data_IF_006509108279
#
_entry.id   IF_006509108279
#
_cell.length_a   1.000
_cell.length_b   1.000
_cell.length_c   1.000
_cell.angle_alpha   90.00
_cell.angle_beta   90.00
_cell.angle_gamma   90.00
#
_symmetry.space_group_name_H-M   'P 1'
#
loop_
_entity.id
_entity.type
_entity.pdbx_description
1 polymer ?
#
# COMPACT_ATOMS: atom_id res chain seq x y z
N UNK A 1 11.80 -15.26 14.75
CA UNK A 1 11.19 -15.53 15.92
C UNK A 1 9.56 -14.91 16.39
N UNK A 2 9.74 -13.62 16.02
CA UNK A 2 7.95 -13.02 15.98
C UNK A 2 7.15 -13.33 14.89
N UNK A 3 7.69 -12.88 13.80
CA UNK A 3 6.83 -13.67 12.36
C UNK A 3 6.66 -15.34 12.34
N UNK A 4 7.32 -15.89 12.97
CA UNK A 4 6.78 -17.70 13.10
C UNK A 4 5.84 -18.09 14.12
N UNK A 5 5.69 -16.77 14.79
CA UNK A 5 5.27 -17.17 16.37
C UNK A 5 3.88 -16.94 15.60
N UNK A 6 3.53 -15.89 15.38
CA UNK A 6 2.29 -14.95 14.51
C UNK A 6 1.76 -15.90 13.46
N UNK A 7 2.46 -16.46 12.63
CA UNK A 7 1.81 -17.85 12.02
C UNK A 7 1.60 -19.13 12.77
N UNK A 8 2.53 -19.41 13.48
CA UNK A 8 1.87 -20.35 14.29
C UNK A 8 0.96 -20.22 15.30
N UNK A 9 -0.03 -18.96 15.50
CA UNK A 9 -0.86 -18.63 16.26
C UNK A 9 -2.35 -18.05 14.92
N UNK A 10 -1.91 -18.51 13.80
CA UNK A 10 -2.92 -18.59 13.14
C UNK A 10 -3.07 -17.03 12.49
N UNK A 11 -2.14 -16.25 12.06
CA UNK A 11 -2.17 -15.44 11.03
C UNK A 11 -2.15 -15.46 10.01
N UNK A 12 -2.89 -15.15 8.96
CA UNK A 12 -3.21 -15.11 7.42
C UNK A 12 -2.55 -14.89 6.94
N UNK A 13 -2.17 -13.47 7.18
CA UNK A 13 -0.95 -12.44 6.71
C UNK A 13 -0.16 -12.07 7.54
N UNK A 14 1.20 -12.00 7.37
CA UNK A 14 2.52 -11.08 7.63
C UNK A 14 2.63 -9.98 6.81
N UNK A 15 2.74 -8.67 7.09
CA UNK A 15 3.21 -7.54 6.60
C UNK A 15 4.69 -7.03 7.36
N UNK A 16 5.36 -6.73 6.21
CA UNK A 16 6.20 -5.82 6.58
C UNK A 16 6.45 -4.86 6.29
N UNK A 17 6.72 -3.81 7.20
CA UNK A 17 6.92 -2.70 7.18
C UNK A 17 8.31 -1.53 7.02
N UNK A 18 8.06 -1.18 5.75
CA UNK A 18 9.43 -0.64 4.73
C UNK A 18 9.52 0.35 4.75
N UNK A 19 9.59 1.82 5.20
CA UNK A 19 9.71 3.06 4.87
C UNK A 19 10.95 3.31 4.66
N UNK A 20 11.81 2.71 4.81
CA UNK A 20 13.14 3.63 4.42
C UNK A 20 13.33 2.96 2.77
N UNK A 21 12.98 1.81 2.30
CA UNK A 21 12.55 1.57 0.85
C UNK A 21 12.71 2.95 0.17
N UNK A 22 11.72 3.90 0.36
CA UNK A 22 11.46 4.79 -0.79
C UNK A 22 12.83 5.95 -0.58
N UNK A 23 13.43 5.99 0.70
CA UNK A 23 14.16 6.88 1.02
C UNK A 23 15.45 6.66 0.08
N UNK A 24 15.94 5.60 0.54
CA UNK A 24 17.19 4.68 0.18
C UNK A 24 16.55 3.58 -1.34
N UNK A 25 16.33 4.22 -2.27
CA UNK A 25 15.67 3.64 -3.28
C UNK A 25 17.33 2.51 -3.74
N UNK A 26 18.11 3.16 -4.23
CA UNK A 26 19.58 2.64 -4.60
C UNK A 26 20.01 0.62 -3.88
N UNK A 27 19.77 0.83 -2.34
CA UNK A 27 19.70 0.16 -1.62
C UNK A 27 18.72 -0.86 -1.17
N UNK A 28 17.42 -0.41 -1.68
CA UNK A 28 16.89 -1.48 -2.07
C UNK A 28 16.91 -1.58 -2.63
N UNK A 29 17.09 -1.28 -3.71
CA UNK A 29 16.75 -1.93 -5.67
C UNK A 29 17.79 -3.49 -5.13
N UNK A 30 19.13 -2.68 -4.84
CA UNK A 30 20.05 -3.53 -4.90
C UNK A 30 20.09 -5.01 -3.75
N UNK A 31 20.30 -4.72 -2.67
CA UNK A 31 19.52 -5.58 -1.41
C UNK A 31 18.30 -5.86 -0.71
N UNK A 32 18.19 -4.68 -0.63
CA UNK A 32 17.02 -4.43 0.22
C UNK A 32 15.61 -5.57 0.05
N UNK A 33 15.18 -5.55 -1.29
CA UNK A 33 14.11 -6.97 -1.49
C UNK A 33 14.72 -8.30 -1.15
N UNK A 34 16.33 -8.63 -1.25
CA UNK A 34 16.54 -9.84 -0.81
C UNK A 34 16.54 -10.11 0.55
N UNK A 35 16.47 -8.91 1.01
CA UNK A 35 16.69 -8.99 2.68
C UNK A 35 15.32 -9.25 3.30
N UNK A 36 14.38 -8.51 2.76
CA UNK A 36 12.82 -8.89 2.73
C UNK A 36 12.55 -10.37 2.13
N UNK A 37 13.26 -10.34 1.43
CA UNK A 37 12.52 -12.54 0.89
C UNK A 37 13.37 -13.31 1.98
N UNK A 38 14.54 -13.01 2.72
CA UNK A 38 15.00 -13.74 3.66
C UNK A 38 15.03 -13.30 4.90
N UNK A 39 13.99 -12.65 5.27
CA UNK A 39 13.46 -12.17 6.75
C UNK A 39 11.65 -13.15 6.26
N UNK A 40 11.31 -13.25 5.05
CA UNK A 40 10.01 -13.93 5.15
C UNK A 40 10.43 -15.62 4.87
N UNK A 41 11.54 -16.05 4.62
CA UNK A 41 11.91 -17.36 4.14
C UNK A 41 11.48 -18.35 5.16
N UNK A 42 10.55 -19.24 4.76
CA UNK A 42 9.97 -20.19 5.15
C UNK A 42 8.83 -19.85 6.55
N UNK A 43 7.68 -18.95 5.76
CA UNK A 43 6.85 -18.56 6.14
C UNK A 43 6.18 -18.92 4.68
N UNK A 44 4.71 -19.32 5.63
CA UNK A 44 3.54 -20.14 4.17
C UNK A 44 2.49 -20.00 4.41
N UNK A 45 2.13 -18.69 5.43
CA UNK A 45 0.98 -17.86 5.39
C UNK A 45 1.47 -16.51 4.41
N UNK A 46 0.45 -15.72 3.82
CA UNK A 46 0.22 -14.62 2.55
C UNK A 46 1.51 -13.91 3.37
N UNK A 47 2.37 -13.32 2.22
CA UNK A 47 3.17 -12.11 2.89
C UNK A 47 3.14 -10.79 2.18
N UNK A 48 2.87 -9.78 2.61
CA UNK A 48 2.76 -9.10 2.47
C UNK A 48 3.98 -7.24 2.83
N UNK A 49 4.36 -6.65 2.05
CA UNK A 49 5.07 -5.42 2.20
C UNK A 49 4.30 -4.10 2.01
N UNK A 50 4.22 -3.37 3.06
CA UNK A 50 3.77 -1.88 3.29
C UNK A 50 4.87 -1.21 2.81
N UNK A 51 5.12 -0.23 1.99
CA UNK A 51 5.85 0.70 1.66
C UNK A 51 5.02 2.56 1.54
N UNK A 52 5.54 2.97 2.76
CA UNK A 52 5.00 4.12 2.74
C UNK A 52 5.97 5.39 2.38
N UNK A 53 5.88 6.70 2.25
CA UNK A 53 6.30 8.07 1.95
C UNK A 53 6.96 8.46 3.73
N UNK A 54 6.19 7.27 4.54
CA UNK A 54 6.38 8.35 5.72
C UNK A 54 6.43 9.33 6.41
N UNK A 55 4.94 9.17 6.92
CA UNK A 55 4.20 10.29 8.20
C UNK A 55 4.73 10.66 9.12
N UNK A 56 4.54 11.81 9.57
CA UNK A 56 4.60 12.44 11.35
C UNK A 56 6.68 12.36 11.57
N UNK A 57 7.33 11.73 10.62
CA UNK A 57 8.98 11.89 10.57
C UNK A 57 9.37 13.30 9.69
N UNK A 58 9.44 14.21 11.10
CA UNK A 58 10.31 15.58 9.80
C UNK A 58 11.33 15.32 9.05
N UNK A 59 12.54 14.12 8.88
CA UNK A 59 12.92 13.99 7.55
C UNK A 59 12.62 13.61 6.06
N UNK A 60 11.55 12.68 6.73
CA UNK A 60 10.76 12.64 5.56
C UNK A 60 9.95 13.27 4.71
N UNK A 61 9.67 14.84 6.02
CA UNK A 61 8.35 15.94 5.26
C UNK A 61 9.13 16.52 4.18
N UNK A 62 10.72 16.73 5.10
CA UNK A 62 11.69 17.15 4.58
C UNK A 62 12.18 16.72 3.24
N UNK A 63 12.44 15.63 3.17
CA UNK A 63 12.74 15.07 1.78
C UNK A 63 11.35 14.82 0.85
N UNK A 64 10.37 15.03 0.61
CA UNK A 64 9.17 14.73 0.21
C UNK A 64 8.80 16.38 -0.35
N UNK A 65 9.11 17.33 0.49
CA UNK A 65 9.59 18.85 -0.23
C UNK A 65 10.18 18.78 -1.65
N UNK A 66 11.59 17.61 -1.73
CA UNK A 66 12.62 17.46 -2.52
C UNK A 66 11.90 17.14 -4.37
N UNK A 67 11.18 16.42 -3.82
CA UNK A 67 10.23 15.48 -4.73
C UNK A 67 9.68 16.49 -5.90
N UNK A 68 9.37 15.88 -6.96
CA UNK A 68 8.71 16.52 -8.02
C UNK A 68 7.21 16.98 -8.30
N UNK A 69 6.75 17.15 -9.04
CA UNK A 69 4.62 17.02 -9.35
C UNK A 69 4.70 15.64 -8.94
N UNK A 70 5.60 14.75 -9.49
CA UNK A 70 5.06 13.44 -9.63
C UNK A 70 5.75 12.32 -8.48
N UNK A 71 5.76 11.54 -8.09
CA UNK A 71 6.25 11.09 -7.04
C UNK A 71 6.65 9.61 -7.72
N UNK A 72 7.91 9.21 -8.62
CA UNK A 72 7.58 7.87 -9.26
C UNK A 72 8.42 7.10 -8.60
N UNK A 73 9.38 7.37 -7.45
CA UNK A 73 10.16 6.63 -6.73
C UNK A 73 10.00 5.21 -6.79
N UNK A 74 8.75 4.90 -6.60
CA UNK A 74 8.57 3.28 -7.10
C UNK A 74 8.92 2.63 -8.02
N UNK A 75 9.01 3.61 -8.78
CA UNK A 75 9.60 2.97 -10.61
C UNK A 75 10.69 1.88 -10.25
N UNK A 76 11.49 2.48 -9.49
CA UNK A 76 13.11 1.63 -8.86
C UNK A 76 12.90 0.22 -8.27
N UNK A 77 12.21 0.37 -7.65
CA UNK A 77 12.14 -0.91 -6.48
C UNK A 77 10.47 -1.88 -6.57
N UNK A 78 9.54 -1.33 -7.67
CA UNK A 78 8.46 -2.56 -8.14
C UNK A 78 8.76 -3.04 -9.02
N UNK A 79 9.82 -3.10 -10.17
CA UNK A 79 10.05 -4.93 -10.58
C UNK A 79 10.88 -5.44 -10.07
N UNK A 80 11.50 -5.14 -9.00
CA UNK A 80 12.27 -6.16 -7.81
C UNK A 80 11.17 -6.80 -7.00
N UNK A 81 10.39 -6.00 -6.48
CA UNK A 81 8.84 -6.42 -5.56
C UNK A 81 8.39 -7.51 -6.53
N UNK A 82 8.00 -7.51 -7.75
CA UNK A 82 7.46 -7.79 -8.64
C UNK A 82 8.18 -9.53 -8.87
N UNK A 83 9.23 -9.38 -8.98
CA UNK A 83 9.65 -10.57 -9.14
C UNK A 83 10.41 -11.45 -7.75
N UNK A 84 10.21 -11.01 -6.70
CA UNK A 84 10.05 -11.19 -5.17
C UNK A 84 9.37 -12.47 -5.09
N UNK A 85 9.34 -12.88 -4.01
CA UNK A 85 8.71 -14.05 -3.02
C UNK A 85 7.63 -13.24 -2.14
N UNK A 86 7.48 -12.16 -2.23
CA UNK A 86 6.20 -10.90 -1.43
C UNK A 86 4.79 -11.79 -2.54
N UNK A 87 4.04 -11.50 -1.54
CA UNK A 87 2.49 -11.78 -2.51
C UNK A 87 1.90 -10.65 -2.45
N UNK A 88 1.70 -9.78 -1.77
CA UNK A 88 1.15 -8.55 -1.78
C UNK A 88 2.10 -7.13 -1.55
N UNK A 89 1.61 -6.10 -2.08
CA UNK A 89 2.68 -5.05 -2.05
C UNK A 89 1.89 -3.52 -1.91
N UNK A 90 1.42 -2.73 -1.01
CA UNK A 90 0.88 -1.94 -0.56
C UNK A 90 1.33 -0.54 -0.91
N UNK A 91 0.73 0.52 -1.78
CA UNK A 91 1.20 1.88 -2.32
C UNK A 91 0.51 2.61 -1.66
N UNK A 92 0.81 4.54 -1.72
CA UNK A 92 0.02 5.31 -1.37
C UNK A 92 -0.58 5.56 -2.55
N UNK A 93 -2.12 6.18 -2.42
CA UNK A 93 -2.55 6.35 -3.73
C UNK A 93 -3.54 7.96 -3.97
N UNK A 94 -4.34 7.75 -2.46
CA UNK A 94 -5.46 8.99 -1.80
C UNK A 94 -5.00 10.16 -1.62
N UNK A 95 -4.42 11.18 -2.30
CA UNK A 95 -3.86 12.63 -1.87
C UNK A 95 -2.67 12.69 -2.13
N UNK A 96 -2.35 11.32 -2.77
CA UNK A 96 -0.69 11.28 -2.92
C UNK A 96 -0.30 11.76 -4.72
N UNK A 97 1.43 11.86 -4.38
CA UNK A 97 1.81 12.53 -6.25
C UNK A 97 1.72 11.16 -6.62
N UNK A 98 1.72 9.61 -6.05
CA UNK A 98 2.04 8.84 -6.73
C UNK A 98 1.07 8.52 -7.94
N UNK A 99 1.87 8.53 -9.31
CA UNK A 99 0.91 7.95 -10.29
C UNK A 99 0.61 6.43 -10.15
N UNK A 100 -0.80 6.34 -10.73
CA UNK A 100 -1.40 5.09 -10.66
C UNK A 100 -1.07 4.25 -11.54
N UNK A 101 -0.58 4.46 -12.69
CA UNK A 101 0.14 4.10 -13.66
C UNK A 101 1.08 2.86 -12.86
N UNK A 102 2.16 3.00 -12.14
CA UNK A 102 3.24 2.38 -11.67
C UNK A 102 2.29 1.20 -11.14
N UNK A 103 1.41 1.01 -10.77
CA UNK A 103 0.78 -0.33 -10.33
C UNK A 103 0.95 -1.14 -11.33
N UNK A 104 1.30 -1.38 -12.89
CA UNK A 104 1.39 -2.02 -13.81
C UNK A 104 2.74 -2.73 -13.57
N UNK A 105 3.78 -2.59 -12.63
CA UNK A 105 4.97 -2.64 -12.60
C UNK A 105 5.07 -3.93 -11.63
N UNK A 106 3.81 -3.74 -11.20
CA UNK A 106 3.33 -5.11 -9.81
C UNK A 106 2.80 -6.29 -10.55
N UNK A 107 3.25 -6.65 -11.51
CA UNK A 107 2.68 -8.00 -12.37
C UNK A 107 2.98 -9.15 -11.78
N UNK A 108 1.62 -9.72 -11.50
CA UNK A 108 1.43 -11.13 -10.52
C UNK A 108 1.55 -10.99 -8.69
N UNK A 109 1.36 -9.75 -8.76
CA UNK A 109 1.84 -9.46 -7.35
C UNK A 109 -0.28 -9.36 -6.79
N UNK A 110 -0.90 -9.28 -5.47
CA UNK A 110 -1.77 -8.42 -4.98
C UNK A 110 -1.11 -7.12 -4.46
N UNK A 111 -2.02 -6.26 -5.40
CA UNK A 111 -1.88 -4.59 -4.92
C UNK A 111 -2.98 -4.11 -3.99
N UNK A 112 -2.07 -3.77 -2.57
CA UNK A 112 -3.21 -3.19 -1.74
C UNK A 112 -2.60 -1.58 -2.13
N UNK A 113 -4.04 -0.60 -2.68
CA UNK A 113 -3.89 0.67 -2.71
C UNK A 113 -4.53 1.54 -1.88
N UNK A 114 -3.78 2.16 -1.61
CA UNK A 114 -4.14 3.10 -0.39
C UNK A 114 -5.24 4.26 -0.91
N UNK A 115 -6.77 4.33 -0.35
CA UNK A 115 -7.48 4.76 -0.42
C UNK A 115 -8.10 5.84 0.54
N UNK A 116 -7.32 5.56 1.34
CA UNK A 116 -7.54 6.74 3.03
C UNK A 116 -6.18 7.50 3.12
N UNK A 117 -5.99 8.50 3.33
CA UNK A 117 -4.89 10.05 3.43
C UNK A 117 -5.10 9.83 5.01
N UNK A 118 -4.03 9.20 5.61
CA UNK A 118 -3.50 9.45 6.86
C UNK A 118 -2.85 10.94 7.61
N UNK A 119 -2.56 11.66 6.81
CA UNK A 119 -1.51 12.96 6.60
C UNK A 119 -3.25 13.80 6.86
N UNK A 120 -4.28 13.83 6.78
CA UNK A 120 -5.07 14.34 7.34
C UNK A 120 -6.08 14.44 7.97
N UNK A 121 -7.14 14.62 8.99
CA UNK A 121 -8.09 14.47 9.80
C UNK A 121 -9.43 14.63 8.80
N UNK A 122 -9.52 14.80 7.63
CA UNK A 122 -10.81 15.05 6.85
C UNK A 122 -11.44 13.53 6.25
N UNK A 123 -12.68 13.35 6.36
CA UNK A 123 -12.72 11.90 6.33
C UNK A 123 -12.95 11.95 4.80
N UNK A 124 -12.55 10.75 4.28
CA UNK A 124 -13.07 10.63 2.73
C UNK A 124 -14.56 10.28 2.75
N UNK A 125 -15.14 10.56 1.07
CA UNK A 125 -16.15 10.27 0.79
C UNK A 125 -16.26 8.64 0.04
N UNK A 126 -17.31 8.15 0.56
CA UNK A 126 -17.43 6.95 -0.32
C UNK A 126 -17.04 6.72 -1.67
N UNK A 127 -17.63 8.10 -2.32
CA UNK A 127 -17.62 8.38 -4.21
C UNK A 127 -15.90 8.47 -4.18
N UNK A 128 -15.17 9.53 -3.39
CA UNK A 128 -13.45 9.33 -3.43
C UNK A 128 -12.91 8.29 -4.08
N UNK A 129 -13.22 7.49 -2.75
CA UNK A 129 -12.60 6.09 -2.34
C UNK A 129 -12.36 5.30 -3.68
N UNK A 130 -14.17 5.20 -4.04
CA UNK A 130 -14.21 4.35 -5.21
C UNK A 130 -14.07 5.24 -6.45
N UNK A 131 -13.70 6.08 -6.56
CA UNK A 131 -13.19 6.90 -7.97
C UNK A 131 -11.58 6.25 -7.78
N UNK A 132 -10.86 6.42 -6.54
CA UNK A 132 -9.59 5.96 -6.50
C UNK A 132 -9.32 4.31 -6.89
N UNK A 133 -9.99 3.35 -6.24
CA UNK A 133 -10.31 1.96 -6.97
C UNK A 133 -10.37 1.79 -8.42
N UNK A 134 -11.56 3.22 -8.92
CA UNK A 134 -11.69 2.56 -10.58
C UNK A 134 -10.64 3.41 -11.23
N UNK A 135 -9.40 4.22 -10.47
CA UNK A 135 -8.00 4.51 -11.57
C UNK A 135 -7.03 3.22 -11.34
N UNK A 136 -7.11 2.93 -10.32
CA UNK A 136 -6.34 1.59 -9.88
C UNK A 136 -6.63 0.31 -10.46
N UNK A 137 -8.07 0.14 -11.09
CA UNK A 137 -8.69 -0.91 -11.78
C UNK A 137 -8.16 -0.67 -13.39
N UNK A 138 -7.47 0.38 -13.86
CA UNK A 138 -6.91 -0.08 -14.59
C UNK A 138 -5.82 -0.48 -14.87
N UNK A 139 -5.20 -0.64 -14.09
CA UNK A 139 -4.18 -1.38 -14.08
C UNK A 139 -3.53 -2.68 -13.27
N UNK A 140 -4.23 -3.08 -12.69
CA UNK A 140 -4.72 -3.53 -11.69
C UNK A 140 -5.71 -5.19 -12.25
N UNK A 141 -5.93 -6.25 -12.21
CA UNK A 141 -7.05 -6.98 -12.32
C UNK A 141 -8.36 -6.50 -10.86
N UNK A 142 -9.43 -7.14 -11.21
CA UNK A 142 -9.84 -6.90 -9.51
C UNK A 142 -9.63 -7.77 -8.71
N UNK A 143 -9.49 -8.91 -9.79
CA UNK A 143 -9.00 -10.30 -8.24
C UNK A 143 -8.07 -9.96 -7.54
N UNK A 144 -7.06 -8.86 -7.73
CA UNK A 144 -5.60 -9.26 -7.37
C UNK A 144 -5.37 -7.17 -6.58
N UNK A 145 -6.71 -6.59 -6.64
CA UNK A 145 -6.96 -5.55 -6.10
C UNK A 145 -7.53 -5.64 -4.61
N UNK A 146 -6.81 -4.74 -3.65
CA UNK A 146 -7.09 -4.79 -2.36
C UNK A 146 -7.23 -3.32 -1.88
N UNK A 147 -8.33 -2.63 -1.37
CA UNK A 147 -8.42 -1.30 -0.53
C UNK A 147 -7.99 -1.58 1.01
N UNK A 148 -6.78 -0.36 0.90
CA UNK A 148 -6.43 0.14 2.28
C UNK A 148 -6.39 1.23 2.21
N UNK A 149 -5.56 1.82 3.49
CA UNK A 149 -4.85 2.90 3.90
C UNK A 149 -3.92 3.05 3.50
N UNK A 150 -3.21 4.45 3.36
CA UNK A 150 -2.33 5.01 3.08
C UNK A 150 -0.85 4.36 3.69
N UNK A 151 -1.43 4.35 4.93
CA UNK A 151 -0.62 4.71 5.80
C UNK A 151 -1.11 3.69 7.61
N UNK A 152 -0.86 3.04 8.36
CA UNK A 152 -1.16 3.36 9.73
C UNK A 152 -1.94 4.59 10.88
N UNK A 153 -3.50 3.92 11.09
CA UNK A 153 -4.07 5.25 11.82
C UNK A 153 -3.79 5.61 13.16
N UNK A 154 -2.33 5.07 13.82
CA UNK A 154 -2.46 4.90 14.98
C UNK A 154 -1.88 6.84 15.50
N UNK A 155 -1.60 7.34 14.67
CA UNK A 155 -1.91 8.50 15.21
C UNK A 155 -2.72 9.73 15.06
N UNK A 156 -3.36 9.47 14.97
CA UNK A 156 -5.13 10.03 14.27
C UNK A 156 -6.17 9.95 15.61
N UNK A 157 -6.77 10.95 16.29
CA UNK A 157 -8.18 10.44 16.84
C UNK A 157 -8.59 9.48 16.38
N UNK A 158 -9.18 8.54 17.69
CA UNK A 158 -9.47 7.62 17.56
C UNK A 158 -10.92 7.87 16.57
N UNK A 159 -11.69 8.96 16.84
CA UNK A 159 -13.27 8.80 15.98
C UNK A 159 -13.14 8.96 14.80
N UNK A 160 -11.98 9.71 14.13
CA UNK A 160 -11.68 10.36 12.82
C UNK A 160 -11.01 8.57 12.66
N UNK A 161 -10.03 7.90 12.50
CA UNK A 161 -9.33 6.95 12.48
C UNK A 161 -11.09 5.49 11.94
N UNK A 162 -11.76 5.45 13.30
CA UNK A 162 -13.23 5.28 12.57
C UNK A 162 -13.80 5.49 11.55
N UNK A 163 -14.09 6.68 11.15
CA UNK A 163 -14.91 7.02 10.32
C UNK A 163 -14.45 6.82 8.68
N UNK A 164 -12.97 6.65 8.98
CA UNK A 164 -12.43 6.44 7.58
C UNK A 164 -12.11 5.17 6.75
N UNK A 165 -12.43 4.54 8.25
CA UNK A 165 -12.17 2.60 7.93
C UNK A 165 -14.05 2.69 7.92
N UNK A 166 -14.58 3.07 8.48
CA UNK A 166 -16.02 3.11 8.03
C UNK A 166 -16.31 3.89 6.11
N UNK A 167 -15.20 4.87 6.03
CA UNK A 167 -15.72 5.46 4.87
C UNK A 167 -14.99 4.43 3.55
N UNK A 168 -13.97 3.63 3.65
CA UNK A 168 -12.78 2.81 3.28
C UNK A 168 -14.10 1.26 2.80
N UNK A 169 -14.78 1.16 3.71
CA UNK A 169 -15.71 -0.15 3.74
C UNK A 169 -17.03 0.61 2.67
N UNK A 170 -17.56 1.01 3.17
CA UNK A 170 -18.66 1.89 2.11
C UNK A 170 -18.19 2.35 0.56
N UNK A 171 -16.95 2.99 0.45
CA UNK A 171 -16.30 3.03 -0.75
C UNK A 171 -16.12 1.95 -1.50
N UNK A 172 -15.48 0.72 -1.00
CA UNK A 172 -15.21 -0.33 -1.51
C UNK A 172 -16.23 -1.38 -1.81
N UNK A 173 -17.63 -0.87 -1.38
CA UNK A 173 -18.47 -1.94 -1.17
C UNK A 173 -19.11 -1.06 -2.69
N UNK A 174 -19.13 0.11 -2.87
CA UNK A 174 -18.96 0.80 -4.04
C UNK A 174 -19.22 0.51 -5.25
N UNK A 175 -17.42 0.79 -5.32
CA UNK A 175 -16.93 -0.16 -6.15
C UNK A 175 -17.12 -0.84 -7.08
N UNK A 176 -17.23 -1.83 -6.06
CA UNK A 176 -18.08 -3.58 -6.46
C UNK A 176 -19.09 -3.63 -6.67
N UNK A 177 -20.39 -2.63 -6.75
CA UNK A 177 -21.58 -2.41 -6.80
C UNK A 177 -21.52 -2.15 -8.63
N UNK A 178 -20.80 -1.44 -8.53
CA UNK A 178 -20.25 -0.76 -10.03
C UNK A 178 -19.99 -1.76 -10.94
N UNK A 179 -18.83 -2.36 -10.55
CA UNK A 179 -18.53 -3.34 -11.50
C UNK A 179 -19.27 -4.38 -11.83
N UNK A 180 -20.20 -4.83 -10.74
CA UNK A 180 -21.26 -5.95 -10.82
C UNK A 180 -22.66 -5.66 -11.78
N UNK A 181 -22.12 -3.92 -11.72
CA UNK A 181 -23.40 -3.68 -12.85
C UNK A 181 -22.95 -3.16 -14.19
N UNK A 182 -22.07 -3.66 -14.16
CA UNK A 182 -21.28 -3.31 -15.58
C UNK A 182 -20.82 -4.95 -16.24
N UNK A 183 -20.73 -5.83 -15.72
CA UNK A 183 -20.93 -7.30 -15.83
C UNK A 183 -21.58 -7.74 -16.40
#
# INVERSE_FOLDING_TARGET
RVLFRSQADGMDIIQFDEPAFNVYMADAAQWGVKALERAAQGLTCTTAVHICYGYGIPANLDWKKTLGQEWREYEKIFPALAASSIDQVSLECMHSKVPADLMALLKGKDVMVGVIDVASDVVETPEEVAQTLAQALKFVPRERLLACTNCGLAPMPRDVAQAKLEALVAGAALARARLDSQA
#
